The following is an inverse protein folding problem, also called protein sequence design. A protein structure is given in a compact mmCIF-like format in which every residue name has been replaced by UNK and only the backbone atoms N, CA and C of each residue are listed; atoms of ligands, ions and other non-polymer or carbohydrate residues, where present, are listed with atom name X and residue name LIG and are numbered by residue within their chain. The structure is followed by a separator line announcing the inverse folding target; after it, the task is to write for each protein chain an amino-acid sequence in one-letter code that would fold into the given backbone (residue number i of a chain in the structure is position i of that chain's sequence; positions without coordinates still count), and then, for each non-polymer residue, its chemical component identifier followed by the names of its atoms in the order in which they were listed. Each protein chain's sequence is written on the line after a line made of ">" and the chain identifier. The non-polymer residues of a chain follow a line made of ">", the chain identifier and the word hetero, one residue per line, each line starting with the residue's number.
data_IF_411494497630
#
_entry.id   IF_411494497630
#
_cell.length_a   1.000
_cell.length_b   1.000
_cell.length_c   1.000
_cell.angle_alpha   90.00
_cell.angle_beta   90.00
_cell.angle_gamma   90.00
#
_symmetry.space_group_name_H-M   'P 1'
#
loop_
_entity.id
_entity.type
_entity.pdbx_description
1 polymer ?
#
# COMPACT_ATOMS: atom_id res chain seq x y z
N UNK A 1 -7.99 5.29 -2.61
CA UNK A 1 -7.15 4.48 -3.24
C UNK A 1 -8.53 4.25 -4.73
N UNK A 2 -8.03 4.71 -5.67
CA UNK A 2 -8.83 4.07 -6.69
C UNK A 2 -8.26 3.50 -7.78
N UNK A 3 -8.73 2.43 -8.66
CA UNK A 3 -8.55 1.11 -9.65
C UNK A 3 -9.81 1.68 -10.53
N UNK A 4 -9.36 0.75 -11.47
CA UNK A 4 -9.54 0.97 -12.80
C UNK A 4 -11.12 0.71 -12.84
N UNK A 5 -11.53 -0.04 -12.12
CA UNK A 5 -13.16 -0.43 -11.82
C UNK A 5 -13.73 -0.28 -10.52
N UNK A 6 -13.15 0.11 -9.75
CA UNK A 6 -13.78 0.44 -7.94
C UNK A 6 -12.77 1.45 -7.48
N UNK A 7 -13.58 1.87 -6.43
CA UNK A 7 -12.94 2.95 -5.85
C UNK A 7 -12.61 2.43 -3.96
N UNK A 8 -11.99 2.39 -3.52
CA UNK A 8 -11.65 2.35 -2.02
C UNK A 8 -11.78 3.41 -1.22
N UNK A 9 -12.75 3.79 -0.25
CA UNK A 9 -12.32 5.43 0.50
C UNK A 9 -12.00 4.43 1.88
N UNK A 10 -11.27 5.14 2.73
CA UNK A 10 -10.80 4.02 4.19
C UNK A 10 -11.14 5.33 5.09
N UNK A 11 -11.55 5.70 5.52
CA UNK A 11 -12.18 6.56 6.91
C UNK A 11 -12.26 5.82 8.18
N UNK A 12 -11.11 6.09 9.22
CA UNK A 12 -11.20 5.80 10.57
C UNK A 12 -11.74 6.11 11.42
N UNK A 13 -12.43 7.66 11.41
CA UNK A 13 -12.76 8.47 12.12
C UNK A 13 -14.39 7.92 12.16
N UNK A 14 -14.67 7.64 11.35
CA UNK A 14 -16.08 6.80 11.29
C UNK A 14 -16.28 5.43 11.55
N UNK A 15 -17.06 5.52 12.68
CA UNK A 15 -17.58 3.96 12.93
C UNK A 15 -17.83 2.44 12.67
N UNK A 16 -18.80 2.79 12.08
CA UNK A 16 -19.42 1.72 11.39
C UNK A 16 -18.92 1.55 9.86
N UNK A 17 -18.97 2.40 9.22
CA UNK A 17 -18.18 2.28 7.99
C UNK A 17 -17.12 2.81 7.69
N UNK A 18 -16.22 2.00 8.26
CA UNK A 18 -15.02 2.61 7.90
C UNK A 18 -13.95 2.07 6.57
N UNK A 19 -14.77 1.30 5.63
CA UNK A 19 -14.70 1.25 4.44
C UNK A 19 -15.55 1.36 3.48
N UNK A 20 -15.43 2.41 2.35
CA UNK A 20 -16.75 2.39 1.59
C UNK A 20 -16.25 1.86 -0.01
N UNK A 21 -16.90 0.71 -0.45
CA UNK A 21 -16.12 0.24 -1.70
C UNK A 21 -17.52 0.68 -2.87
N UNK A 22 -16.72 1.92 -3.67
CA UNK A 22 -17.78 2.52 -4.82
C UNK A 22 -17.53 1.90 -6.24
N UNK A 23 -18.47 1.01 -7.04
CA UNK A 23 -18.63 0.90 -8.30
C UNK A 23 -18.41 1.46 -9.16
N UNK A 24 -17.41 2.57 -8.85
CA UNK A 24 -16.93 3.92 -9.82
C UNK A 24 -15.92 3.20 -10.45
N UNK A 25 -15.78 3.28 -11.63
CA UNK A 25 -14.44 3.01 -12.68
C UNK A 25 -14.76 4.23 -13.56
N UNK A 26 -13.32 4.28 -14.19
CA UNK A 26 -12.82 5.33 -15.55
C UNK A 26 -12.43 4.65 -16.99
N UNK A 27 -14.05 4.22 -17.75
CA UNK A 27 -13.38 4.04 -19.26
C UNK A 27 -12.79 4.41 -20.29
N UNK A 28 -11.51 3.92 -20.00
CA UNK A 28 -10.04 4.76 -21.31
C UNK A 28 -10.66 4.07 -22.28
N UNK A 29 -11.75 4.85 -23.22
CA UNK A 29 -11.65 3.63 -24.91
C UNK A 29 -10.39 4.36 -25.53
N UNK A 30 -9.98 2.91 -26.42
CA UNK A 30 -8.69 2.87 -27.21
C UNK A 30 -8.73 3.57 -28.54
N UNK A 31 -9.27 4.70 -28.27
CA UNK A 31 -9.33 5.06 -29.50
C UNK A 31 -8.04 6.28 -29.64
N UNK A 32 -8.01 6.73 -31.23
CA UNK A 32 -6.54 7.33 -31.75
C UNK A 32 -7.06 8.45 -32.25
N UNK A 33 -7.11 9.40 -31.20
CA UNK A 33 -7.36 10.64 -31.46
C UNK A 33 -7.49 11.53 -29.87
N UNK A 34 -7.84 12.69 -30.41
CA UNK A 34 -8.60 14.04 -29.36
C UNK A 34 -9.26 14.18 -28.49
N UNK A 35 -10.58 13.25 -29.04
CA UNK A 35 -11.71 12.70 -27.89
C UNK A 35 -11.40 12.21 -27.07
N UNK A 36 -10.31 11.34 -26.59
CA UNK A 36 -9.31 10.81 -24.79
C UNK A 36 -10.35 11.65 -23.82
N UNK A 37 -10.70 12.77 -23.60
CA UNK A 37 -11.38 13.43 -22.57
C UNK A 37 -12.74 13.35 -22.48
N UNK A 38 -13.77 12.35 -23.01
CA UNK A 38 -14.57 12.25 -22.69
C UNK A 38 -14.68 10.98 -21.44
N UNK A 39 -13.99 11.46 -20.68
CA UNK A 39 -14.40 10.81 -19.14
C UNK A 39 -15.49 10.40 -18.70
N UNK A 40 -15.96 9.14 -19.10
CA UNK A 40 -17.86 8.38 -18.73
C UNK A 40 -17.51 8.18 -16.99
N UNK A 41 -18.16 9.25 -16.33
CA UNK A 41 -17.64 8.99 -14.71
C UNK A 41 -18.98 7.83 -14.73
N UNK A 42 -19.04 6.74 -14.44
CA UNK A 42 -20.11 4.96 -13.99
C UNK A 42 -19.99 5.24 -12.37
N UNK A 43 -21.27 5.99 -12.65
CA UNK A 43 -22.16 5.94 -10.94
C UNK A 43 -22.70 4.56 -10.87
N UNK A 44 -21.53 3.39 -10.07
CA UNK A 44 -21.91 2.20 -9.82
C UNK A 44 -22.39 2.21 -8.27
N UNK A 45 -22.70 1.59 -7.90
CA UNK A 45 -23.60 1.09 -5.87
C UNK A 45 -22.01 1.31 -5.24
N UNK A 46 -23.05 2.01 -3.94
CA UNK A 46 -21.74 1.82 -3.01
C UNK A 46 -22.11 0.71 -2.20
N UNK A 47 -21.29 -0.31 -1.67
CA UNK A 47 -21.53 -1.24 -0.78
C UNK A 47 -20.29 -0.64 0.50
N UNK A 48 -20.60 -1.24 1.85
CA UNK A 48 -19.75 -0.88 2.70
C UNK A 48 -19.53 -2.75 3.43
N UNK A 49 -18.49 -3.23 4.17
CA UNK A 49 -18.52 -4.43 4.50
C UNK A 49 -18.66 -3.84 5.89
N UNK A 50 -19.22 -4.93 6.80
CA UNK A 50 -19.19 -4.60 7.85
C UNK A 50 -17.47 -5.43 8.48
N UNK A 51 -16.63 -4.59 9.50
CA UNK A 51 -15.63 -5.03 9.95
C UNK A 51 -16.21 -5.41 10.79
N UNK A 52 -15.50 -6.49 11.77
CA UNK A 52 -15.13 -6.66 12.78
C UNK A 52 -14.41 -5.33 14.23
N UNK A 53 -14.81 -4.95 14.68
CA UNK A 53 -14.74 -3.90 15.68
C UNK A 53 -13.83 -4.78 16.35
N UNK A 54 -13.04 -4.74 16.36
CA UNK A 54 -11.37 -5.44 17.60
C UNK A 54 -10.83 -4.53 17.96
N UNK A 55 -10.28 -3.88 18.79
CA UNK A 55 -9.28 -3.78 19.39
C UNK A 55 -7.73 -3.82 18.81
N UNK A 56 -7.15 -2.49 18.08
CA UNK A 56 -5.66 -3.16 17.23
C UNK A 56 -4.75 -3.47 18.81
N UNK A 57 -4.90 -2.84 19.78
CA UNK A 57 -3.95 -3.57 20.68
C UNK A 57 -4.12 -4.66 21.63
N UNK A 58 -5.33 -4.94 21.87
CA UNK A 58 -5.68 -6.50 21.90
C UNK A 58 -5.23 -7.36 20.98
N UNK A 59 -5.88 -7.43 19.58
CA UNK A 59 -5.09 -8.45 18.56
C UNK A 59 -3.75 -8.32 18.58
N UNK A 60 -2.80 -7.10 18.31
CA UNK A 60 -1.34 -7.49 18.34
C UNK A 60 -0.68 -8.25 19.85
N UNK A 61 -1.66 -7.80 20.79
CA UNK A 61 -0.65 -8.71 21.71
C UNK A 61 -1.40 -10.18 22.07
N UNK A 62 -2.25 -10.41 21.33
CA UNK A 62 -3.01 -11.82 21.18
C UNK A 62 -1.94 -12.83 19.97
N UNK A 63 -1.39 -12.03 19.02
CA UNK A 63 -0.73 -12.26 18.36
C UNK A 63 0.50 -12.83 18.71
N UNK A 64 1.29 -11.52 19.48
CA UNK A 64 2.69 -11.26 20.31
C UNK A 64 2.61 -12.95 21.03
N UNK A 65 1.48 -12.98 21.94
CA UNK A 65 1.13 -14.46 22.91
C UNK A 65 1.50 -15.55 22.17
N UNK A 66 0.64 -15.61 21.04
CA UNK A 66 0.59 -16.90 19.62
C UNK A 66 1.25 -17.22 19.15
N UNK A 67 2.70 -15.94 18.98
CA UNK A 67 4.05 -16.54 18.38
C UNK A 67 5.09 -17.19 19.64
N UNK A 68 5.02 -16.82 21.21
CA UNK A 68 5.48 -17.17 22.24
C UNK A 68 5.04 -18.39 22.37
N UNK A 69 4.08 -19.02 22.39
CA UNK A 69 3.22 -20.41 22.07
C UNK A 69 3.82 -21.10 21.23
N UNK A 70 3.49 -20.72 20.09
CA UNK A 70 4.23 -21.66 18.86
C UNK A 70 5.31 -21.61 18.23
N UNK A 71 6.27 -20.81 19.41
CA UNK A 71 7.68 -20.69 19.14
C UNK A 71 7.67 -20.03 17.34
N UNK A 72 7.38 -19.48 17.20
CA UNK A 72 6.71 -18.73 15.46
C UNK A 72 7.75 -17.21 15.25
N UNK A 73 8.29 -17.18 14.55
CA UNK A 73 9.42 -15.77 14.64
C UNK A 73 8.45 -14.94 13.81
N UNK A 74 7.90 -14.17 14.72
CA UNK A 74 7.12 -12.45 14.07
C UNK A 74 7.38 -12.01 12.87
N UNK A 75 5.93 -12.06 12.27
CA UNK A 75 6.21 -11.28 10.81
C UNK A 75 7.05 -9.51 10.68
N UNK A 76 7.11 -8.68 12.31
CA UNK A 76 6.76 -7.74 12.75
C UNK A 76 8.31 -7.36 13.93
N UNK A 77 9.14 -8.73 13.56
CA UNK A 77 9.94 -8.62 14.27
C UNK A 77 11.39 -7.48 14.58
N UNK A 78 12.53 -7.65 15.18
CA UNK A 78 13.23 -6.47 15.50
C UNK A 78 14.15 -6.34 13.81
N UNK A 79 14.37 -6.93 13.06
CA UNK A 79 14.19 -6.44 11.45
C UNK A 79 13.47 -5.44 10.99
N UNK A 80 11.98 -6.05 11.15
CA UNK A 80 11.07 -5.13 10.54
C UNK A 80 10.90 -3.84 11.17
N UNK A 81 11.32 -3.66 12.59
CA UNK A 81 11.01 -2.35 13.53
C UNK A 81 12.98 -1.89 13.16
N UNK A 82 13.40 -2.32 12.78
CA UNK A 82 15.09 -1.52 11.86
C UNK A 82 14.93 -0.91 10.78
N UNK A 83 14.36 -1.89 10.31
CA UNK A 83 13.92 -0.77 8.79
C UNK A 83 13.32 0.58 8.60
N UNK A 84 12.31 0.42 9.54
CA UNK A 84 11.56 1.63 9.94
C UNK A 84 12.23 3.07 10.34
N UNK A 85 12.96 2.56 11.57
CA UNK A 85 13.72 3.26 11.96
C UNK A 85 15.06 3.88 11.10
N UNK A 86 15.25 3.14 10.05
CA UNK A 86 16.11 3.64 9.40
C UNK A 86 15.53 4.33 8.06
N UNK A 87 14.09 4.04 7.91
CA UNK A 87 13.49 4.96 6.43
C UNK A 87 13.15 6.22 7.34
N UNK A 88 12.89 6.41 8.41
CA UNK A 88 12.57 8.13 9.77
C UNK A 88 13.70 8.13 9.69
N UNK A 89 14.64 8.28 10.21
CA UNK A 89 16.24 8.80 9.99
C UNK A 89 16.41 9.29 8.43
N UNK A 90 16.34 8.19 7.59
CA UNK A 90 16.77 9.15 6.25
C UNK A 90 15.79 10.19 5.97
N UNK A 91 14.31 9.88 6.35
CA UNK A 91 13.68 11.19 5.95
C UNK A 91 13.62 12.39 6.90
N UNK A 92 14.62 11.84 7.91
CA UNK A 92 14.94 13.10 8.77
C UNK A 92 15.85 13.88 7.98
N UNK A 93 16.95 13.58 7.66
CA UNK A 93 17.80 14.16 6.74
C UNK A 93 17.82 14.60 5.58
N UNK A 94 16.58 14.16 4.83
CA UNK A 94 16.38 14.61 3.97
C UNK A 94 15.51 16.31 4.13
N UNK A 95 14.83 16.08 5.26
CA UNK A 95 14.19 17.28 5.24
C UNK A 95 15.10 18.45 5.97
N UNK A 96 16.36 18.12 6.41
CA UNK A 96 17.24 18.72 6.16
C UNK A 96 17.96 19.26 5.66
N UNK A 97 18.09 18.49 4.57
CA UNK A 97 18.74 18.84 2.92
C UNK A 97 17.73 19.31 2.22
N UNK A 98 16.78 20.09 2.69
CA UNK A 98 15.86 20.53 1.36
C UNK A 98 15.02 19.85 0.86
N UNK A 99 15.08 18.42 1.42
CA UNK A 99 13.86 16.97 0.79
C UNK A 99 14.83 16.54 -0.61
N UNK A 100 16.63 16.83 -1.07
CA UNK A 100 16.88 16.00 -1.44
C UNK A 100 16.96 14.32 -0.76
N UNK A 101 16.85 13.41 -1.86
CA UNK A 101 17.02 11.93 -1.93
C UNK A 101 18.28 11.68 -0.84
N UNK A 102 17.71 11.02 0.75
CA UNK A 102 18.66 10.23 0.96
C UNK A 102 18.70 8.68 0.76
N UNK A 103 19.90 8.21 0.14
CA UNK A 103 19.62 6.20 -0.05
C UNK A 103 20.22 5.35 0.88
N UNK A 104 18.90 4.50 1.42
CA UNK A 104 18.87 3.51 1.97
C UNK A 104 19.54 2.44 1.52
N UNK A 105 20.88 1.91 2.36
CA UNK A 105 21.25 0.84 2.20
C UNK A 105 20.69 -0.30 2.27
N UNK A 106 20.75 -1.09 0.95
CA UNK A 106 20.11 -2.14 0.53
C UNK A 106 20.42 -3.37 1.44
N UNK A 107 19.88 -3.49 2.68
CA UNK A 107 20.31 -5.19 3.40
C UNK A 107 20.32 -6.15 2.22
N UNK A 108 21.35 -6.63 2.12
CA UNK A 108 21.47 -7.54 0.93
C UNK A 108 20.27 -8.65 1.19
N UNK A 109 19.37 -8.91 -0.21
CA UNK A 109 18.99 -9.94 -0.59
C UNK A 109 20.00 -10.69 -1.00
N UNK A 110 20.26 -11.35 -1.26
CA UNK A 110 20.51 -12.83 -1.85
C UNK A 110 19.55 -13.54 -2.66
N UNK A 111 18.57 -12.39 -3.18
CA UNK A 111 17.80 -13.17 -4.55
C UNK A 111 18.39 -13.62 -4.97
N UNK A 112 18.81 -15.18 -5.49
CA UNK A 112 19.08 -16.11 -6.65
C UNK A 112 18.01 -15.16 -7.91
N UNK A 113 18.50 -14.49 -8.60
CA UNK A 113 17.69 -14.23 -9.94
C UNK A 113 17.87 -15.59 -11.25
N UNK A 114 16.40 -16.37 -10.39
CA UNK A 114 16.39 -17.23 -11.83
C UNK A 114 15.57 -15.98 -12.86
N UNK A 115 16.31 -16.27 -13.91
CA UNK A 115 15.97 -15.79 -15.19
C UNK A 115 14.66 -16.38 -15.63
N UNK A 116 13.60 -15.23 -15.30
CA UNK A 116 12.50 -15.41 -16.06
C UNK A 116 12.35 -14.87 -17.82
N UNK A 117 12.37 -15.83 -18.90
CA UNK A 117 12.32 -15.34 -19.77
C UNK A 117 11.20 -14.17 -20.49
N UNK A 118 12.38 -13.79 -21.84
CA UNK A 118 11.51 -12.51 -22.78
C UNK A 118 9.61 -12.60 -22.52
N UNK A 119 9.40 -11.74 -21.99
CA UNK A 119 7.63 -11.67 -22.26
C UNK A 119 7.12 -10.53 -20.83
N UNK A 120 7.42 -9.84 -19.95
CA UNK A 120 6.78 -8.81 -19.26
C UNK A 120 7.89 -7.94 -18.92
N UNK A 121 7.09 -6.72 -19.34
CA UNK A 121 8.14 -5.51 -19.07
C UNK A 121 7.80 -5.06 -17.39
N UNK A 122 8.72 -5.23 -17.04
CA UNK A 122 8.36 -4.73 -15.41
C UNK A 122 7.39 -3.45 -14.98
N UNK A 123 6.32 -3.53 -14.09
CA UNK A 123 5.84 -2.62 -14.00
C UNK A 123 7.31 -1.97 -12.90
N UNK A 124 7.03 -0.34 -13.34
CA UNK A 124 7.88 0.28 -11.91
C UNK A 124 6.95 0.67 -10.95
N UNK A 125 7.19 0.40 -10.02
CA UNK A 125 6.71 0.85 -8.80
C UNK A 125 6.79 2.49 -8.53
N UNK A 126 6.01 3.06 -9.46
CA UNK A 126 5.77 4.46 -9.33
C UNK A 126 4.97 4.62 -7.99
N UNK A 127 5.97 5.17 -6.80
CA UNK A 127 5.34 5.20 -5.75
C UNK A 127 5.49 6.81 -5.83
N UNK A 128 4.75 7.91 -6.54
CA UNK A 128 4.64 9.05 -6.65
C UNK A 128 4.35 9.63 -5.54
N UNK A 129 4.88 9.86 -4.14
CA UNK A 129 3.73 10.58 -3.22
C UNK A 129 4.47 12.40 -3.60
N UNK A 130 3.29 12.92 -4.37
CA UNK A 130 3.29 14.14 -4.31
C UNK A 130 2.67 14.60 -3.15
N UNK A 131 3.75 15.52 -2.51
CA UNK A 131 3.54 16.69 -1.15
C UNK A 131 2.01 17.54 -1.84
#
# INVERSE_FOLDING_TARGET
>A
IGGTKKMLVWNDLEADEKIKVYDRGVCTNGGSGIEKLAVSYRSGDMWAPRLEQAEALSREFAYFHDCIEASRAPFNDGMAGWRVVRMIEAATESLRVKGRTVPLARTGSLVREEKRACGDKPAQPFVEVAA
#
